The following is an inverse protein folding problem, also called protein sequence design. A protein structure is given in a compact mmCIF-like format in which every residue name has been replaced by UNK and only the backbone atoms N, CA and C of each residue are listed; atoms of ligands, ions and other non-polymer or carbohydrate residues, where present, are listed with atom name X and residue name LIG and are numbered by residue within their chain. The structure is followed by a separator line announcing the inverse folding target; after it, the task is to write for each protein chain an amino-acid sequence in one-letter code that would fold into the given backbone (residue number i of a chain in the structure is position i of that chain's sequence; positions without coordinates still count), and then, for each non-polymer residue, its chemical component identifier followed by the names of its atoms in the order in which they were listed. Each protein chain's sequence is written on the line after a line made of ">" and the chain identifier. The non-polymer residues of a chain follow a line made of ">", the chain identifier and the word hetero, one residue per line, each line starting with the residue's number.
data_IF_679836377723
#
_entry.id   IF_679836377723
#
_cell.length_a   1.000
_cell.length_b   1.000
_cell.length_c   1.000
_cell.angle_alpha   90.00
_cell.angle_beta   90.00
_cell.angle_gamma   90.00
#
_symmetry.space_group_name_H-M   'P 1'
#
loop_
_entity.id
_entity.type
_entity.pdbx_description
1 polymer ?
#
# COMPACT_ATOMS: atom_id res chain seq x y z
N UNK A 1 26.46 10.13 -6.84
CA UNK A 1 26.79 9.41 -5.85
C UNK A 1 26.17 8.24 -5.79
N UNK A 2 27.05 6.91 -5.41
CA UNK A 2 26.51 5.76 -5.57
C UNK A 2 25.63 5.62 -4.23
N UNK A 3 23.97 4.49 -4.96
CA UNK A 3 22.81 4.29 -3.89
C UNK A 3 23.43 3.81 -2.32
N UNK A 4 23.09 4.12 -1.66
CA UNK A 4 23.35 4.28 -0.26
C UNK A 4 22.25 3.29 0.29
N UNK A 5 22.37 2.21 1.01
CA UNK A 5 21.53 0.91 1.36
C UNK A 5 20.94 1.50 2.41
N UNK A 6 19.89 1.99 2.51
CA UNK A 6 19.08 2.41 3.43
C UNK A 6 18.06 1.56 4.20
N UNK A 7 17.68 0.39 3.75
CA UNK A 7 17.20 -0.85 4.56
C UNK A 7 17.21 -1.94 3.73
N UNK A 8 16.31 -3.01 4.64
CA UNK A 8 15.93 -4.33 3.48
C UNK A 8 14.56 -4.43 3.61
N UNK A 9 13.92 -4.48 2.56
CA UNK A 9 12.52 -4.73 2.09
C UNK A 9 12.24 -6.22 1.82
N UNK A 10 11.38 -6.99 2.65
CA UNK A 10 10.91 -8.49 2.67
C UNK A 10 10.00 -8.93 1.81
N UNK A 11 9.85 -8.93 0.76
CA UNK A 11 8.59 -9.04 -0.01
C UNK A 11 8.34 -10.48 -0.21
N UNK A 12 8.40 -11.46 1.26
CA UNK A 12 7.98 -12.54 0.28
C UNK A 12 6.43 -13.04 -0.20
N UNK A 13 6.31 -13.41 -1.10
CA UNK A 13 5.17 -14.27 -1.77
C UNK A 13 4.32 -14.89 -0.71
N UNK A 14 3.54 -14.20 -0.31
CA UNK A 14 2.62 -14.81 0.84
C UNK A 14 1.56 -16.22 -0.03
N UNK A 15 1.73 -17.29 0.61
CA UNK A 15 0.70 -18.28 -0.32
C UNK A 15 -0.68 -18.75 0.38
N UNK A 16 -0.87 -18.28 1.59
CA UNK A 16 -2.11 -17.90 2.37
C UNK A 16 -2.95 -16.87 2.06
N UNK A 17 -4.25 -17.46 2.41
CA UNK A 17 -5.54 -16.17 2.55
C UNK A 17 -5.10 -15.00 3.79
N UNK A 18 -5.09 -13.95 3.35
CA UNK A 18 -5.33 -13.25 4.90
C UNK A 18 -6.48 -13.51 5.53
N UNK A 19 -6.09 -13.40 6.98
CA UNK A 19 -7.38 -14.05 8.01
C UNK A 19 -8.31 -12.93 7.81
N UNK A 20 -9.26 -13.46 7.67
CA UNK A 20 -10.53 -12.61 8.19
C UNK A 20 -11.10 -11.13 8.35
N UNK A 21 -10.66 -11.37 9.69
CA UNK A 21 -10.30 -10.08 11.27
C UNK A 21 -9.12 -9.14 10.69
N UNK A 22 -8.09 -9.62 10.09
CA UNK A 22 -7.20 -8.94 9.47
C UNK A 22 -7.47 -7.76 8.08
N UNK A 23 -7.95 -8.95 7.47
CA UNK A 23 -8.83 -8.02 5.81
C UNK A 23 -9.37 -7.04 6.79
N UNK A 24 -10.60 -7.38 7.27
CA UNK A 24 -11.58 -6.34 7.78
C UNK A 24 -11.11 -5.36 8.15
N UNK A 25 -9.53 -5.49 8.72
CA UNK A 25 -9.20 -4.33 9.47
C UNK A 25 -7.99 -3.22 8.23
N UNK A 26 -7.35 -4.21 7.39
CA UNK A 26 -6.99 -3.43 6.15
C UNK A 26 -8.02 -2.53 4.99
N UNK A 27 -9.12 -3.32 5.04
CA UNK A 27 -9.99 -2.45 4.37
C UNK A 27 -10.20 -1.01 5.15
N UNK A 28 -10.89 -1.45 6.38
CA UNK A 28 -10.68 0.09 6.64
C UNK A 28 -9.57 1.53 6.57
N UNK A 29 -8.46 0.23 7.29
CA UNK A 29 -7.34 1.62 6.98
C UNK A 29 -7.18 2.05 5.69
N UNK A 30 -7.04 1.25 4.45
CA UNK A 30 -7.01 1.95 3.09
C UNK A 30 -8.44 2.54 2.61
N UNK A 31 -9.73 2.36 3.09
CA UNK A 31 -10.57 3.44 2.94
C UNK A 31 -9.91 5.11 3.63
N UNK A 32 -9.88 4.69 4.59
CA UNK A 32 -9.13 6.35 5.07
C UNK A 32 -8.05 7.13 4.68
N UNK A 33 -6.96 5.82 4.41
CA UNK A 33 -5.88 6.50 3.18
C UNK A 33 -5.98 6.96 2.08
N UNK A 34 -7.11 6.03 1.28
CA UNK A 34 -7.86 6.37 -0.06
C UNK A 34 -8.52 7.52 -0.05
N UNK A 35 -9.30 8.30 0.98
CA UNK A 35 -10.05 9.23 1.35
C UNK A 35 -9.35 10.52 1.50
N UNK A 36 -7.82 10.61 2.56
CA UNK A 36 -6.68 11.33 2.64
C UNK A 36 -5.97 11.31 1.23
N UNK A 37 -5.86 11.07 0.55
CA UNK A 37 -5.37 11.04 -1.23
C UNK A 37 -6.42 11.92 -2.07
N UNK A 38 -7.34 11.37 -2.03
CA UNK A 38 -8.31 11.85 -2.40
C UNK A 38 -8.75 13.26 -2.16
N UNK A 39 -9.20 13.43 -0.85
CA UNK A 39 -8.73 14.69 -0.73
C UNK A 39 -7.97 16.20 -0.92
N UNK A 40 -6.85 15.46 -0.87
CA UNK A 40 -5.55 16.34 -1.08
C UNK A 40 -5.17 16.31 -2.55
N UNK A 41 -4.89 16.04 -3.19
CA UNK A 41 -4.45 15.13 -4.39
C UNK A 41 -5.93 15.05 -5.97
N UNK A 42 -7.14 14.62 -5.30
CA UNK A 42 -8.31 14.37 -6.44
C UNK A 42 -8.15 12.67 -6.62
N UNK A 43 -9.36 12.45 -7.70
CA UNK A 43 -9.51 10.92 -7.95
C UNK A 43 -7.91 10.14 -8.36
N UNK A 44 -7.57 11.62 -9.39
CA UNK A 44 -6.93 10.76 -10.63
C UNK A 44 -5.55 10.29 -9.89
N UNK A 45 -4.96 11.42 -8.83
CA UNK A 45 -3.71 10.90 -7.80
C UNK A 45 -3.76 9.42 -7.70
N UNK A 46 -4.82 8.89 -6.92
CA UNK A 46 -5.16 7.66 -6.50
C UNK A 46 -4.96 6.47 -7.69
N UNK A 47 -5.85 6.79 -8.48
CA UNK A 47 -5.43 5.59 -9.69
C UNK A 47 -4.19 5.78 -10.27
N UNK A 48 -3.44 6.78 -10.24
CA UNK A 48 -1.74 7.13 -10.80
C UNK A 48 -0.85 6.59 -9.68
N UNK A 49 -1.09 5.88 -8.55
CA UNK A 49 -0.30 5.71 -6.93
C UNK A 49 -0.42 4.51 -7.32
N UNK A 50 -2.14 3.73 -7.40
CA UNK A 50 -2.48 2.18 -7.98
C UNK A 50 -1.82 1.63 -8.51
N UNK A 51 -1.47 2.12 -9.90
CA UNK A 51 -0.58 2.01 -10.97
C UNK A 51 0.63 1.57 -11.06
N UNK A 52 1.34 2.29 -10.16
CA UNK A 52 3.00 2.79 -9.81
C UNK A 52 3.52 1.26 -8.88
N UNK A 53 3.40 0.34 -9.53
CA UNK A 53 3.67 -1.34 -8.98
C UNK A 53 4.72 -1.49 -8.01
N UNK A 54 5.41 -0.10 -7.40
CA UNK A 54 6.49 -0.05 -5.95
C UNK A 54 5.61 0.94 -5.18
N UNK A 55 4.73 1.38 -5.70
CA UNK A 55 3.39 2.12 -4.47
C UNK A 55 2.19 1.33 -4.21
N UNK A 56 2.00 0.31 -5.04
CA UNK A 56 1.08 -0.47 -4.61
C UNK A 56 1.66 -1.59 -3.87
N UNK A 57 2.62 -2.14 -4.30
CA UNK A 57 3.11 -2.74 -3.41
C UNK A 57 3.49 -2.30 -1.52
N UNK A 58 4.30 -1.15 -1.79
CA UNK A 58 3.89 -0.31 -0.49
C UNK A 58 3.18 -0.48 0.04
N UNK A 59 1.90 0.05 -0.66
CA UNK A 59 0.65 0.09 0.13
C UNK A 59 0.06 -1.05 0.65
N UNK A 60 0.13 -2.21 0.27
CA UNK A 60 0.26 -3.72 0.68
C UNK A 60 0.71 -3.76 1.99
N UNK A 61 2.05 -3.49 2.15
CA UNK A 61 2.53 -3.74 2.86
C UNK A 61 2.44 -2.77 4.18
N UNK A 62 1.63 -1.61 4.13
CA UNK A 62 1.41 -0.54 5.36
C UNK A 62 -0.21 -1.18 5.54
N UNK A 63 -1.10 -1.89 4.58
CA UNK A 63 -1.96 -2.52 5.22
C UNK A 63 -2.46 -3.88 6.12
N UNK A 64 -1.27 -4.62 5.57
CA UNK A 64 -1.41 -5.76 6.58
C UNK A 64 -0.67 -6.77 5.40
#
# INVERSE_FOLDING_TARGET
>A
MPSKRTGIANLPLHHGRAPRWLFDRMVKLAREITIAIVADYGPDEMLRRMSHPYWFQAFGCVLG
#
